data_IF_561794526079
#
_entry.id   IF_561794526079
#
_cell.length_a   1.000
_cell.length_b   1.000
_cell.length_c   1.000
_cell.angle_alpha   90.00
_cell.angle_beta   90.00
_cell.angle_gamma   90.00
#
_symmetry.space_group_name_H-M   'P 1'
#
loop_
_entity.id
_entity.type
_entity.pdbx_description
1 polymer ?
#
# COMPACT_ATOMS: atom_id res chain seq x y z
N UNK A 1 -5.83 -36.04 -30.50
CA UNK A 1 -5.48 -34.70 -31.35
C UNK A 1 -6.48 -34.12 -32.61
N UNK A 2 -6.72 -33.09 -32.05
CA UNK A 2 -6.80 -31.95 -31.53
C UNK A 2 -8.59 -31.23 -31.42
N UNK A 3 -8.54 -30.43 -30.30
CA UNK A 3 -7.69 -29.26 -29.75
C UNK A 3 -8.35 -28.60 -28.35
N UNK A 4 -7.63 -27.94 -27.51
CA UNK A 4 -7.16 -26.69 -27.49
C UNK A 4 -8.34 -25.36 -27.38
N UNK A 5 -8.06 -24.42 -26.13
CA UNK A 5 -8.49 -23.45 -26.31
C UNK A 5 -9.78 -22.96 -25.77
N UNK A 6 -9.71 -21.86 -24.55
CA UNK A 6 -9.21 -20.66 -24.43
C UNK A 6 -9.55 -19.79 -22.97
N UNK A 7 -8.68 -19.43 -22.73
CA UNK A 7 -8.22 -18.25 -21.64
C UNK A 7 -9.51 -17.78 -21.12
N UNK A 8 -9.85 -17.85 -19.70
CA UNK A 8 -10.50 -16.93 -19.29
C UNK A 8 -9.56 -15.50 -19.21
N UNK A 9 -9.80 -14.46 -20.08
CA UNK A 9 -9.13 -13.40 -20.85
C UNK A 9 -10.38 -12.08 -20.74
N UNK A 10 -9.94 -11.63 -19.77
CA UNK A 10 -11.18 -10.09 -20.43
C UNK A 10 -11.64 -9.44 -18.76
N UNK A 11 -11.01 -9.31 -17.67
CA UNK A 11 -11.45 -7.77 -17.05
C UNK A 11 -10.61 -6.88 -18.06
N UNK A 12 -11.90 -6.21 -18.75
CA UNK A 12 -12.28 -5.06 -19.46
C UNK A 12 -11.26 -3.71 -18.57
N UNK A 13 -10.65 -3.15 -19.60
CA UNK A 13 -9.95 -1.82 -19.16
C UNK A 13 -10.73 -1.04 -18.76
N UNK A 14 -12.15 -1.05 -18.72
CA UNK A 14 -13.28 -0.56 -18.67
C UNK A 14 -13.72 -0.60 -16.65
N UNK A 15 -13.29 -1.47 -16.47
CA UNK A 15 -13.80 -1.90 -15.10
C UNK A 15 -12.74 -0.92 -13.98
N UNK A 16 -11.82 -0.88 -14.25
CA UNK A 16 -10.93 0.19 -13.25
C UNK A 16 -11.62 1.78 -13.13
N UNK A 17 -12.44 2.30 -13.82
CA UNK A 17 -13.40 3.42 -13.59
C UNK A 17 -14.77 3.55 -13.02
N UNK A 18 -15.35 2.28 -13.14
CA UNK A 18 -16.07 2.00 -12.10
C UNK A 18 -16.17 2.02 -10.85
N UNK A 19 -14.77 1.45 -10.42
CA UNK A 19 -14.40 1.46 -8.74
C UNK A 19 -14.29 2.79 -7.82
N UNK A 20 -14.35 3.82 -8.93
CA UNK A 20 -14.14 5.01 -8.55
C UNK A 20 -15.27 5.56 -7.69
N UNK A 21 -16.53 5.08 -7.91
CA UNK A 21 -17.98 5.36 -8.05
C UNK A 21 -18.97 4.65 -7.35
N UNK A 22 -18.27 3.53 -7.60
CA UNK A 22 -19.09 2.16 -6.87
C UNK A 22 -19.60 2.07 -5.65
N UNK A 23 -20.94 2.23 -5.69
CA UNK A 23 -21.77 1.59 -4.25
C UNK A 23 -20.98 0.61 -3.20
N UNK A 24 -20.80 0.54 -1.94
CA UNK A 24 -20.22 -0.34 -1.27
C UNK A 24 -20.87 -1.78 -1.84
N UNK A 25 -22.57 -2.06 -2.13
CA UNK A 25 -22.91 -3.28 -2.58
C UNK A 25 -22.97 -3.67 -3.93
N UNK A 26 -22.02 -2.72 -4.88
CA UNK A 26 -21.70 -2.61 -5.94
C UNK A 26 -19.87 -3.49 -6.21
N UNK A 27 -18.96 -2.83 -5.31
CA UNK A 27 -17.93 -2.92 -5.00
C UNK A 27 -17.82 -4.62 -4.13
N UNK A 28 -18.64 -4.98 -3.41
CA UNK A 28 -18.44 -6.27 -2.97
C UNK A 28 -19.19 -7.68 -3.59
N UNK A 29 -19.93 -6.69 -4.67
CA UNK A 29 -20.70 -7.89 -5.89
C UNK A 29 -19.57 -7.98 -6.63
N UNK A 30 -18.86 -7.03 -7.19
CA UNK A 30 -16.90 -7.72 -8.26
C UNK A 30 -16.69 -7.89 -7.75
N UNK A 31 -16.05 -8.26 -6.01
CA UNK A 31 -15.34 -8.78 -5.38
C UNK A 31 -15.99 -9.84 -4.81
N UNK A 32 -16.73 -10.80 -5.44
CA UNK A 32 -17.37 -11.63 -4.90
C UNK A 32 -17.85 -11.94 -3.46
N UNK A 33 -18.18 -10.65 -2.66
CA UNK A 33 -18.78 -10.69 -1.67
C UNK A 33 -17.42 -10.46 -0.49
N UNK A 34 -16.12 -10.14 -1.35
CA UNK A 34 -14.74 -10.43 -0.64
C UNK A 34 -14.82 -9.21 0.27
N UNK A 35 -13.50 -9.05 1.50
CA UNK A 35 -13.12 -7.34 1.73
C UNK A 35 -12.57 -6.46 1.24
N UNK A 36 -12.03 -7.40 -0.34
CA UNK A 36 -11.17 -6.19 -1.05
C UNK A 36 -11.51 -7.08 -2.41
N UNK A 37 -10.90 -6.36 -3.64
CA UNK A 37 -10.57 -6.78 -4.79
C UNK A 37 -9.36 -6.46 -5.18
N UNK A 38 -8.78 -7.66 -6.17
CA UNK A 38 -7.32 -7.72 -6.48
C UNK A 38 -7.54 -7.63 -7.87
N UNK A 39 -6.57 -6.46 -8.33
CA UNK A 39 -6.46 -6.29 -9.62
C UNK A 39 -5.13 -5.83 -9.95
N UNK A 40 -4.42 -6.03 -11.44
CA UNK A 40 -3.17 -6.01 -11.17
C UNK A 40 -2.02 -5.08 -10.66
N UNK A 41 -1.18 -5.59 -9.37
CA UNK A 41 -0.60 -4.52 -8.66
C UNK A 41 -1.46 -3.03 -7.88
N UNK A 42 -2.80 -3.47 -7.59
CA UNK A 42 -3.15 -2.84 -6.49
C UNK A 42 -4.57 -3.39 -6.21
N UNK A 43 -5.01 -3.25 -4.74
CA UNK A 43 -6.03 -3.49 -4.09
C UNK A 43 -7.32 -2.68 -4.07
N UNK A 44 -8.17 -2.95 -3.38
CA UNK A 44 -9.62 -1.98 -3.37
C UNK A 44 -10.06 -2.68 -2.62
N UNK A 45 -10.42 -1.59 -1.37
CA UNK A 45 -11.51 -2.43 -0.11
C UNK A 45 -12.70 -2.42 -0.31
N UNK A 46 -13.31 -3.46 -0.29
CA UNK A 46 -14.97 -3.33 -0.84
C UNK A 46 -15.43 -3.91 0.78
N UNK A 47 -15.21 -4.28 1.76
CA UNK A 47 -15.51 -4.90 2.79
C UNK A 47 -16.48 -3.87 4.16
N UNK A 48 -16.15 -2.25 3.25
CA UNK A 48 -16.52 -1.35 3.90
C UNK A 48 -17.05 -0.26 3.20
N UNK A 49 -18.48 0.10 3.61
CA UNK A 49 -18.96 1.64 2.84
C UNK A 49 -18.26 2.76 3.10
N UNK A 50 -17.47 3.03 4.41
CA UNK A 50 -17.27 4.08 4.78
C UNK A 50 -15.65 4.15 4.62
N UNK A 51 -14.68 3.06 4.00
CA UNK A 51 -13.43 3.17 3.74
C UNK A 51 -12.72 4.10 2.47
N UNK A 52 -13.27 5.23 2.77
CA UNK A 52 -12.18 6.00 1.74
C UNK A 52 -10.92 5.96 1.86
N UNK A 53 -10.14 6.00 2.91
CA UNK A 53 -8.74 6.50 2.82
C UNK A 53 -7.71 6.58 4.04
N UNK A 54 -6.89 6.62 3.91
CA UNK A 54 -5.78 6.75 4.93
C UNK A 54 -5.99 7.90 6.02
N UNK A 55 -6.68 8.70 5.78
CA UNK A 55 -8.07 10.14 6.76
C UNK A 55 -8.41 9.41 7.41
N UNK A 56 -9.18 7.78 7.38
CA UNK A 56 -10.52 7.47 8.30
C UNK A 56 -9.64 6.29 8.97
N UNK A 57 -8.31 6.36 8.70
CA UNK A 57 -7.56 5.61 9.40
C UNK A 57 -7.43 6.09 10.88
N UNK A 58 -7.97 5.26 12.28
CA UNK A 58 -7.39 5.80 13.54
C UNK A 58 -7.43 4.96 14.66
N UNK A 59 -6.85 4.77 15.77
CA UNK A 59 -6.84 3.55 16.79
C UNK A 59 -7.96 2.67 16.95
N UNK A 60 -9.18 3.22 16.57
CA UNK A 60 -10.41 2.32 16.82
C UNK A 60 -10.09 1.29 15.81
N UNK A 61 -9.98 1.61 14.41
CA UNK A 61 -9.94 0.81 13.14
C UNK A 61 -9.07 0.17 12.73
N UNK A 62 -7.61 0.46 13.62
CA UNK A 62 -6.29 0.23 12.50
C UNK A 62 -6.41 -1.35 12.52
N UNK A 63 -6.84 -2.06 13.25
CA UNK A 63 -6.75 -3.35 13.05
C UNK A 63 -7.31 -4.09 11.92
N UNK A 64 -8.19 -3.60 11.26
CA UNK A 64 -9.31 -3.81 9.77
C UNK A 64 -8.24 -3.35 8.80
N UNK A 65 -7.35 -2.31 8.70
CA UNK A 65 -6.59 -1.54 7.90
C UNK A 65 -5.63 -2.29 7.70
N UNK A 66 -5.04 -2.80 8.67
CA UNK A 66 -3.65 -4.18 9.20
C UNK A 66 -3.94 -5.18 8.45
N UNK A 67 -5.04 -5.98 8.07
CA UNK A 67 -5.65 -7.05 7.91
C UNK A 67 -5.70 -6.53 6.20
N UNK A 68 -6.27 -5.46 5.75
CA UNK A 68 -6.10 -5.17 3.87
C UNK A 68 -4.34 -4.66 4.02
N UNK A 69 -3.34 -4.33 4.54
CA UNK A 69 -2.18 -4.22 4.47
C UNK A 69 -1.60 -5.62 4.58
N UNK A 70 -1.33 -6.80 5.15
CA UNK A 70 -1.02 -8.05 5.14
C UNK A 70 -1.97 -8.74 3.63
N UNK A 71 -3.08 -8.27 3.40
CA UNK A 71 -3.23 -9.07 2.60
C UNK A 71 -2.64 -8.76 0.62
N UNK A 72 -2.29 -6.96 1.03
CA UNK A 72 -1.79 -6.93 -0.21
C UNK A 72 -0.29 -7.31 0.02
N UNK A 73 0.47 -7.65 0.95
CA UNK A 73 2.13 -8.34 1.37
C UNK A 73 1.68 -9.72 1.15
N UNK A 74 0.50 -10.45 1.08
CA UNK A 74 0.55 -11.61 0.37
C UNK A 74 0.75 -11.54 -1.72
N UNK A 75 0.15 -10.65 -1.86
CA UNK A 75 0.21 -10.23 -3.45
C UNK A 75 1.71 -9.94 -3.71
N UNK A 76 2.42 -9.12 -2.83
CA UNK A 76 4.13 -8.85 -2.99
C UNK A 76 4.88 -8.58 -1.71
N UNK A 77 5.50 -9.52 -1.36
CA UNK A 77 6.04 -9.40 0.02
C UNK A 77 7.29 -9.55 0.25
N UNK A 78 8.07 -9.61 -1.00
CA UNK A 78 9.85 -9.59 -1.20
C UNK A 78 10.39 -8.52 -1.56
N UNK A 79 11.51 -8.79 -0.63
CA UNK A 79 12.72 -7.62 -1.38
C UNK A 79 12.74 -6.48 -2.43
N UNK A 80 11.92 -7.11 -3.26
CA UNK A 80 11.97 -6.48 -4.35
C UNK A 80 10.47 -5.68 -4.45
N UNK A 81 9.94 -5.90 -3.46
CA UNK A 81 8.44 -4.99 -3.21
C UNK A 81 8.40 -3.82 -3.09
N UNK A 82 7.26 -2.87 -2.81
CA UNK A 82 6.94 -2.10 -2.42
C UNK A 82 5.06 -2.03 -1.94
N UNK A 83 4.57 -1.65 -1.01
CA UNK A 83 3.32 -1.42 -0.87
C UNK A 83 3.10 -0.04 -0.30
N UNK A 84 2.10 1.02 -0.88
CA UNK A 84 1.73 1.90 -1.32
C UNK A 84 0.73 2.57 -0.73
N UNK A 85 0.43 3.25 -0.04
CA UNK A 85 -0.78 3.72 0.01
C UNK A 85 -0.87 5.57 -0.19
N UNK A 86 -1.63 6.24 -0.91
CA UNK A 86 -1.51 7.48 -1.47
C UNK A 86 -2.68 8.48 -0.40
N UNK A 87 -2.35 9.64 -0.38
CA UNK A 87 -3.44 10.61 0.51
C UNK A 87 -4.25 10.97 -0.58
N UNK A 88 -5.34 11.63 0.27
CA UNK A 88 -6.21 12.23 -0.42
C UNK A 88 -5.98 13.25 -1.56
N UNK A 89 -5.50 14.04 -1.49
CA UNK A 89 -4.25 14.86 -2.62
C UNK A 89 -4.14 14.65 -3.78
N UNK A 90 -3.35 13.02 -3.30
CA UNK A 90 -2.59 12.05 -4.77
C UNK A 90 -3.29 10.91 -5.11
N UNK A 91 -4.59 11.19 -4.97
CA UNK A 91 -5.14 9.81 -5.53
C UNK A 91 -6.34 10.09 -6.55
N UNK A 92 -6.62 9.08 -7.51
CA UNK A 92 -7.24 9.44 -8.00
C UNK A 92 -9.29 8.84 -8.02
N UNK A 93 -8.97 7.88 -7.30
CA UNK A 93 -10.05 7.34 -6.41
C UNK A 93 -10.16 7.38 -4.95
N UNK A 94 -11.51 7.68 -4.83
CA UNK A 94 -11.45 7.64 -3.46
C UNK A 94 -11.93 6.78 -2.39
N UNK A 95 -12.02 5.46 -2.69
CA UNK A 95 -12.15 4.38 -2.29
C UNK A 95 -10.42 3.89 -1.98
N UNK A 96 -10.48 3.11 -0.69
CA UNK A 96 -9.22 2.66 0.07
C UNK A 96 -8.49 1.87 -1.00
N UNK A 97 -7.41 2.23 -1.33
CA UNK A 97 -7.03 1.41 -1.53
C UNK A 97 -4.89 0.98 -1.55
N UNK A 98 -4.66 -0.07 -1.87
CA UNK A 98 -3.26 -0.39 -1.54
C UNK A 98 -2.66 -0.50 -2.95
N UNK A 99 -1.20 -0.44 -3.43
CA UNK A 99 -0.71 -0.37 -4.37
C UNK A 99 0.25 -1.37 -4.33
N UNK A 100 0.40 -2.30 -4.74
CA UNK A 100 1.59 -3.48 -4.38
C UNK A 100 2.40 -3.45 -6.33
N UNK A 101 3.23 -2.87 -5.70
CA UNK A 101 4.82 -2.77 -6.76
C UNK A 101 5.72 -3.54 -6.78
N UNK A 102 6.32 -4.27 -7.90
CA UNK A 102 8.05 -4.05 -7.95
C UNK A 102 8.53 -2.80 -7.83
N UNK A 103 9.59 -2.43 -7.24
CA UNK A 103 10.26 -0.73 -7.29
C UNK A 103 11.17 -0.79 -8.08
N UNK A 104 11.37 0.31 -8.86
CA UNK A 104 12.53 0.50 -10.05
C UNK A 104 13.89 0.98 -9.53
N UNK A 105 15.15 0.94 -10.19
CA UNK A 105 16.25 1.32 -9.66
C UNK A 105 16.22 2.53 -8.53
N UNK A 106 15.48 3.63 -8.66
CA UNK A 106 15.01 4.36 -7.85
C UNK A 106 14.37 4.56 -6.59
N UNK A 107 13.44 3.29 -6.70
CA UNK A 107 13.01 3.02 -5.48
C UNK A 107 13.86 2.26 -4.17
N UNK A 108 15.38 0.85 -5.21
CA UNK A 108 16.42 0.29 -4.65
C UNK A 108 16.74 1.65 -3.90
N UNK A 109 17.03 2.55 -4.72
CA UNK A 109 17.87 3.45 -3.82
C UNK A 109 17.72 4.29 -2.68
N UNK A 110 16.28 4.59 -2.72
CA UNK A 110 15.69 5.22 -1.63
C UNK A 110 15.76 4.32 -0.79
N UNK A 111 15.30 2.69 -1.07
CA UNK A 111 15.54 1.58 -0.03
C UNK A 111 16.62 1.52 1.07
N UNK A 112 17.62 1.71 0.05
CA UNK A 112 19.47 1.08 0.84
C UNK A 112 19.28 2.82 1.86
N UNK A 113 19.30 4.10 0.88
CA UNK A 113 18.94 5.25 1.90
C UNK A 113 18.30 5.11 2.92
N UNK A 114 17.13 4.17 2.87
CA UNK A 114 16.15 4.56 4.43
C UNK A 114 16.97 2.69 5.48
N UNK A 115 17.64 2.24 4.58
CA UNK A 115 17.95 0.79 5.66
C UNK A 115 19.02 1.30 5.94
N UNK A 116 19.84 2.77 5.51
CA UNK A 116 21.36 2.52 6.21
C UNK A 116 20.72 3.91 7.47
N UNK A 117 20.10 4.08 7.48
CA UNK A 117 18.74 5.10 8.15
C UNK A 117 18.53 4.76 9.59
N UNK A 118 18.14 3.60 8.92
CA UNK A 118 17.04 2.80 10.22
C UNK A 118 17.32 0.83 10.92
N UNK A 119 18.02 0.67 9.82
CA UNK A 119 17.88 -0.99 10.21
C UNK A 119 18.78 -1.09 11.88
N UNK A 120 19.83 -0.12 12.41
CA UNK A 120 19.72 -0.48 13.65
C UNK A 120 19.87 0.66 14.77
N UNK A 121 18.68 1.51 14.26
CA UNK A 121 18.37 2.61 14.86
C UNK A 121 16.89 2.28 16.07
N UNK A 122 17.02 2.55 17.03
CA UNK A 122 15.57 2.38 17.58
C UNK A 122 14.58 4.04 17.38
N UNK A 123 13.83 3.73 16.80
CA UNK A 123 12.40 4.51 16.79
C UNK A 123 12.04 5.13 15.32
N UNK A 124 11.36 6.46 15.23
CA UNK A 124 11.17 7.17 13.94
C UNK A 124 12.44 8.08 13.72
N UNK A 125 12.89 8.11 12.78
CA UNK A 125 13.79 8.55 11.96
C UNK A 125 13.62 9.93 11.39
N UNK A 126 14.36 11.05 10.92
CA UNK A 126 13.83 12.14 9.85
C UNK A 126 15.14 12.44 9.47
N UNK A 127 15.07 13.05 8.15
CA UNK A 127 15.98 13.79 7.61
C UNK A 127 16.69 13.51 6.31
N UNK A 128 16.20 14.08 5.60
CA UNK A 128 16.83 13.74 3.99
C UNK A 128 15.39 12.97 3.24
N UNK A 129 14.89 12.21 4.12
CA UNK A 129 13.57 11.26 3.38
C UNK A 129 12.49 12.00 2.64
N UNK A 130 12.06 12.13 1.55
CA UNK A 130 11.15 12.31 0.80
C UNK A 130 10.11 13.10 1.66
N UNK A 131 9.41 14.45 1.05
CA UNK A 131 8.40 15.07 1.61
C UNK A 131 8.68 15.00 3.04
N UNK A 132 9.47 15.16 3.63
CA UNK A 132 9.82 15.63 5.25
C UNK A 132 9.57 14.10 5.62
N UNK A 133 9.28 12.86 5.30
CA UNK A 133 8.85 11.95 5.63
C UNK A 133 9.71 11.57 7.40
N UNK A 134 8.92 10.28 7.90
CA UNK A 134 9.54 9.71 8.55
C UNK A 134 9.82 8.68 8.58
N UNK A 135 10.97 7.60 8.81
CA UNK A 135 11.35 6.11 8.91
C UNK A 135 11.04 5.58 10.08
N UNK A 136 10.77 4.28 9.74
CA UNK A 136 11.19 3.20 11.16
C UNK A 136 11.61 1.79 10.38
N UNK A 137 12.18 1.38 10.78
CA UNK A 137 12.50 -0.42 10.92
C UNK A 137 11.58 -1.04 11.97
N UNK A 138 11.22 -2.31 11.35
CA UNK A 138 10.53 -2.97 12.01
C UNK A 138 11.02 -4.75 11.67
N UNK A 139 11.00 -5.40 12.97
CA UNK A 139 11.42 -6.97 12.53
C UNK A 139 10.23 -7.67 12.02
N UNK A 140 10.05 -8.36 11.48
CA UNK A 140 9.18 -9.05 10.37
C UNK A 140 7.90 -7.74 9.69
N UNK A 141 7.16 -8.54 9.49
CA UNK A 141 5.91 -7.81 8.76
C UNK A 141 5.18 -6.96 9.94
N UNK A 142 5.08 -5.65 10.36
CA UNK A 142 4.06 -5.45 11.74
C UNK A 142 2.54 -5.01 11.34
N UNK A 143 2.11 -4.54 12.33
CA UNK A 143 0.31 -4.00 11.90
C UNK A 143 1.20 -2.73 11.00
N UNK A 144 0.71 -2.68 9.93
CA UNK A 144 1.63 -1.37 9.50
C UNK A 144 1.08 0.41 9.53
N UNK A 145 0.05 0.45 9.90
CA UNK A 145 -1.28 1.53 10.46
C UNK A 145 -1.06 1.75 11.59
N UNK A 146 -0.96 0.91 12.53
CA UNK A 146 -0.92 1.01 13.65
C UNK A 146 0.34 0.99 13.97
N UNK A 147 1.41 0.75 13.74
CA UNK A 147 2.85 1.52 13.58
C UNK A 147 3.11 2.70 13.19
N UNK A 148 2.50 2.89 11.67
CA UNK A 148 2.58 4.31 11.57
C UNK A 148 2.31 5.13 12.27
N UNK A 149 0.73 5.20 13.02
CA UNK A 149 0.63 5.79 14.17
C UNK A 149 1.45 6.36 14.62
N UNK A 150 2.52 5.77 15.54
CA UNK A 150 3.34 5.85 16.08
C UNK A 150 4.64 7.21 15.32
N UNK A 151 4.30 7.54 14.37
CA UNK A 151 5.39 8.80 13.83
C UNK A 151 4.44 9.97 14.02
N UNK A 152 3.41 9.89 14.63
CA UNK A 152 2.24 10.91 14.89
C UNK A 152 0.97 10.50 13.85
N UNK A 153 0.25 11.52 13.73
CA UNK A 153 -1.42 12.03 12.56
C UNK A 153 -0.71 11.26 11.17
N UNK A 154 -1.49 10.09 11.49
CA UNK A 154 -1.39 9.81 9.37
C UNK A 154 -2.24 10.34 8.73
N UNK A 155 -3.51 10.66 9.41
CA UNK A 155 -4.74 11.76 8.59
C UNK A 155 -3.50 12.75 7.52
N UNK A 156 -3.70 12.19 6.40
CA UNK A 156 -3.08 12.77 4.99
C UNK A 156 -1.76 12.33 4.77
N UNK A 157 -1.20 11.50 5.38
CA UNK A 157 0.25 11.01 4.86
C UNK A 157 0.00 10.28 3.55
N UNK A 158 1.40 10.25 2.88
CA UNK A 158 1.53 8.52 2.38
C UNK A 158 2.28 7.97 3.01
N UNK A 159 1.53 6.34 3.18
CA UNK A 159 2.24 5.38 4.11
C UNK A 159 2.95 4.42 2.85
N UNK A 160 4.33 4.07 2.76
CA UNK A 160 5.16 3.75 2.12
C UNK A 160 5.98 2.32 2.63
N UNK A 161 5.63 1.02 2.23
CA UNK A 161 6.41 0.02 3.00
C UNK A 161 6.91 -1.06 2.37
N UNK A 162 8.60 -0.94 2.91
CA UNK A 162 9.56 -2.09 1.84
C UNK A 162 9.87 -3.39 2.64
N UNK A 163 8.78 -4.43 2.51
CA UNK A 163 8.97 -5.71 2.86
C UNK A 163 10.85 -6.51 2.52
N UNK A 164 11.16 -6.99 2.86
CA UNK A 164 12.31 -7.66 3.17
C UNK A 164 13.65 -6.31 3.41
N UNK A 165 13.19 -6.11 3.80
CA UNK A 165 14.61 -5.28 4.52
C UNK A 165 15.64 -5.46 5.49
N UNK A 166 17.07 -4.86 5.78
CA UNK A 166 17.31 -5.11 6.94
C UNK A 166 17.11 -6.73 7.02
N UNK A 167 17.38 -7.46 6.16
CA UNK A 167 17.46 -8.61 5.85
C UNK A 167 16.08 -9.69 5.84
N UNK A 168 15.50 -9.30 6.82
CA UNK A 168 13.70 -9.84 6.61
C UNK A 168 12.85 -9.30 7.28
N UNK A 169 13.30 -7.91 8.04
CA UNK A 169 12.03 -6.72 8.51
C UNK A 169 11.66 -6.40 7.34
N UNK A 170 11.00 -5.12 7.78
CA UNK A 170 10.08 -3.68 6.87
C UNK A 170 10.28 -2.94 7.54
N UNK A 171 10.69 -1.75 6.24
CA UNK A 171 10.66 -0.20 6.58
C UNK A 171 9.29 0.12 6.33
N UNK A 172 8.86 1.16 7.55
CA UNK A 172 7.53 1.97 7.01
C UNK A 172 8.15 3.55 6.71
N UNK A 173 7.94 3.82 5.88
CA UNK A 173 8.30 5.55 5.25
C UNK A 173 6.55 6.24 5.62
N UNK A 174 6.54 7.33 6.53
CA UNK A 174 5.08 8.16 6.18
C UNK A 174 5.89 9.25 5.85
N UNK A 175 4.99 9.89 4.70
CA UNK A 175 5.69 10.52 4.08
C UNK A 175 4.46 11.81 3.74
N UNK A 176 5.00 13.51 4.23
CA UNK A 176 3.67 14.54 4.37
C UNK A 176 3.70 14.92 3.00
N UNK A 177 2.33 15.52 2.96
CA UNK A 177 1.69 16.22 1.49
C UNK A 177 2.71 15.59 -0.09
N UNK A 178 3.05 14.44 -0.06
CA UNK A 178 2.90 13.84 -1.32
C UNK A 178 2.71 12.61 -1.27
N UNK A 179 2.89 12.37 -2.52
CA UNK A 179 2.51 10.37 -2.63
C UNK A 179 4.32 10.21 -3.76
N UNK A 180 4.99 9.71 -3.30
CA UNK A 180 6.19 9.14 -4.12
C UNK A 180 6.14 8.25 -5.06
N UNK A 181 4.68 7.45 -5.40
CA UNK A 181 4.38 6.15 -5.78
C UNK A 181 5.27 5.95 -6.87
N UNK A 182 5.16 6.93 -8.09
CA UNK A 182 5.51 7.38 -9.61
C UNK A 182 7.02 7.29 -9.37
N UNK A 183 7.99 7.80 -8.44
CA UNK A 183 8.86 8.40 -8.37
C UNK A 183 9.90 7.10 -7.98
N UNK A 184 9.09 6.32 -7.56
CA UNK A 184 10.00 4.85 -6.87
C UNK A 184 9.44 3.55 -7.82
N UNK A 185 8.64 3.22 -8.45
CA UNK A 185 7.84 2.03 -9.02
C UNK A 185 7.72 1.78 -10.56
N UNK A 186 7.56 1.58 -11.60
CA UNK A 186 6.83 1.53 -12.46
C UNK A 186 5.37 1.93 -12.98
N UNK A 187 4.99 2.49 -14.04
CA UNK A 187 3.42 2.16 -14.20
C UNK A 187 3.03 0.75 -14.70
#
# INVERSE_FOLDING_TARGET
MPGMGTLASGINKTAAIDMQLADPDYLSSACNNGRYCVMNGYMVVAGRSDAQGIEDINGHNGNYYNSMMYAAHSQCGGSGCVLIVNPSGYRTQNRFHIHYRHFDSRGASLKHRLQSAVCEEGGWHSGGFPCGGKAKYFDGFPAVFSAAMGSGSISGSSVTVWPGSCGSGTIILVSYGCSIEHSISAR
#
